data_IF_336515585381
#
_entry.id   IF_336515585381
#
_cell.length_a   1.000
_cell.length_b   1.000
_cell.length_c   1.000
_cell.angle_alpha   90.00
_cell.angle_beta   90.00
_cell.angle_gamma   90.00
#
_symmetry.space_group_name_H-M   'P 1'
#
loop_
_entity.id
_entity.type
_entity.pdbx_description
1 polymer ?
#
# COMPACT_ATOMS: atom_id res chain seq x y z
N UNK A 1 35.77 -16.76 -4.02
CA UNK A 1 34.10 -16.87 -4.07
C UNK A 1 33.27 -16.00 -4.77
N UNK A 2 33.00 -16.79 -5.92
CA UNK A 2 32.29 -15.87 -7.04
C UNK A 2 30.83 -15.46 -6.79
N UNK A 3 30.84 -14.23 -6.38
CA UNK A 3 29.57 -13.33 -6.35
C UNK A 3 28.74 -13.49 -7.39
N UNK A 4 27.57 -14.90 -7.71
CA UNK A 4 27.16 -14.46 -8.78
C UNK A 4 25.42 -13.77 -8.03
N UNK A 5 25.84 -13.19 -8.92
CA UNK A 5 24.40 -11.94 -9.01
C UNK A 5 23.21 -12.99 -9.16
N UNK A 6 22.37 -13.27 -7.93
CA UNK A 6 21.10 -13.94 -7.45
C UNK A 6 19.88 -13.31 -8.47
N UNK A 7 19.85 -13.38 -9.57
CA UNK A 7 18.89 -12.97 -10.64
C UNK A 7 17.09 -12.81 -9.76
N UNK A 8 17.28 -13.90 -9.43
CA UNK A 8 15.69 -14.42 -8.63
C UNK A 8 15.72 -13.06 -7.21
N UNK A 9 16.69 -12.95 -6.14
CA UNK A 9 16.58 -12.16 -5.44
C UNK A 9 16.61 -10.23 -5.83
N UNK A 10 17.35 -10.28 -6.81
CA UNK A 10 16.63 -8.80 -7.64
C UNK A 10 15.46 -8.61 -7.69
N UNK A 11 14.80 -9.64 -8.60
CA UNK A 11 13.37 -9.79 -9.27
C UNK A 11 12.54 -9.45 -7.74
N UNK A 12 12.60 -10.33 -6.71
CA UNK A 12 12.03 -10.25 -5.65
C UNK A 12 11.90 -8.77 -5.34
N UNK A 13 13.35 -8.09 -5.46
CA UNK A 13 13.21 -6.51 -4.78
C UNK A 13 12.84 -5.84 -6.06
N UNK A 14 12.66 -5.76 -7.19
CA UNK A 14 12.08 -5.01 -7.99
C UNK A 14 10.21 -5.05 -7.77
N UNK A 15 9.99 -6.33 -7.60
CA UNK A 15 8.74 -6.95 -7.54
C UNK A 15 8.16 -5.84 -6.23
N UNK A 16 9.19 -6.26 -4.88
CA UNK A 16 8.74 -5.73 -3.79
C UNK A 16 8.70 -4.01 -3.80
N UNK A 17 9.54 -3.34 -4.49
CA UNK A 17 9.71 -2.14 -4.87
C UNK A 17 8.77 -1.47 -5.72
N UNK A 18 7.80 -2.11 -6.43
CA UNK A 18 6.95 -2.10 -7.06
C UNK A 18 5.09 -1.82 -6.42
N UNK A 19 5.60 -3.06 -5.33
CA UNK A 19 4.28 -3.20 -4.37
C UNK A 19 4.13 -1.68 -3.20
N UNK A 20 5.92 -1.54 -3.17
CA UNK A 20 6.03 -0.54 -1.87
C UNK A 20 5.35 0.69 -2.54
N UNK A 21 5.69 1.26 -4.07
CA UNK A 21 5.60 2.45 -4.71
C UNK A 21 3.91 2.09 -4.57
N UNK A 22 3.31 1.68 -5.05
CA UNK A 22 2.11 1.22 -5.16
C UNK A 22 1.63 1.80 -4.00
N UNK A 23 1.57 1.15 -2.83
CA UNK A 23 0.92 1.17 -1.28
C UNK A 23 0.94 2.85 -1.19
N UNK A 24 2.48 2.88 -1.23
CA UNK A 24 2.85 4.93 -0.70
C UNK A 24 1.97 5.88 -1.61
N UNK A 25 1.92 5.57 -3.16
CA UNK A 25 1.55 6.36 -4.09
C UNK A 25 0.07 6.46 -3.96
N UNK A 26 -0.39 5.15 -4.29
CA UNK A 26 -1.71 5.17 -4.54
C UNK A 26 -2.55 4.92 -2.89
N UNK A 27 -1.82 4.66 -2.28
CA UNK A 27 -2.35 4.43 -1.04
C UNK A 27 -2.82 6.15 -0.36
N UNK A 28 -1.97 7.25 -0.15
CA UNK A 28 -2.75 8.59 -0.40
C UNK A 28 -3.74 8.68 -0.97
N UNK A 29 -3.72 8.45 -2.50
CA UNK A 29 -4.87 8.78 -3.52
C UNK A 29 -6.02 8.28 -2.96
N UNK A 30 -6.49 6.70 -2.28
CA UNK A 30 -7.28 6.42 -1.78
C UNK A 30 -7.46 6.95 -0.16
N UNK A 31 -6.54 7.09 0.34
CA UNK A 31 -6.65 7.89 1.89
C UNK A 31 -7.63 9.25 1.55
N UNK A 32 -7.53 10.27 0.47
CA UNK A 32 -8.19 11.30 0.12
C UNK A 32 -9.72 10.50 0.21
N UNK A 33 -9.82 9.34 -0.71
CA UNK A 33 -11.64 9.13 -0.62
C UNK A 33 -12.17 8.46 0.63
N UNK A 34 -10.69 8.01 1.22
CA UNK A 34 -11.74 7.20 2.80
C UNK A 34 -12.03 8.56 3.61
N UNK A 35 -11.41 9.91 3.57
CA UNK A 35 -12.13 10.98 3.56
C UNK A 35 -13.14 11.65 3.78
N UNK A 36 -13.08 11.57 2.46
CA UNK A 36 -14.89 11.77 1.60
C UNK A 36 -15.82 12.29 2.32
N UNK A 37 -16.03 11.52 3.24
CA UNK A 37 -17.66 11.22 3.93
C UNK A 37 -17.71 12.30 4.73
N UNK A 38 -16.03 12.44 5.70
CA UNK A 38 -16.22 13.97 6.53
C UNK A 38 -15.43 14.99 5.98
N UNK A 39 -15.65 15.42 4.82
CA UNK A 39 -15.12 16.69 4.49
C UNK A 39 -16.71 16.87 3.63
N UNK A 40 -16.52 18.22 4.18
CA UNK A 40 -17.89 19.15 3.48
C UNK A 40 -18.15 18.88 1.88
N UNK A 41 -19.37 18.62 1.94
CA UNK A 41 -19.83 18.72 0.13
C UNK A 41 -19.12 20.02 -0.56
N UNK A 42 -19.02 20.28 -1.52
CA UNK A 42 -18.62 21.27 -2.59
C UNK A 42 -17.46 21.81 -2.15
N UNK A 43 -16.68 22.64 -1.71
CA UNK A 43 -15.33 23.04 -2.11
C UNK A 43 -14.32 22.12 -1.51
N UNK A 44 -14.47 21.86 -0.14
CA UNK A 44 -13.10 20.90 0.40
C UNK A 44 -13.18 19.70 -0.43
N UNK A 45 -14.45 18.94 -0.96
CA UNK A 45 -14.49 18.06 -1.10
C UNK A 45 -13.80 17.94 -2.85
N UNK A 46 -13.95 19.18 -3.64
CA UNK A 46 -13.32 19.16 -4.45
C UNK A 46 -11.73 19.74 -4.57
N UNK A 47 -11.47 20.61 -3.68
CA UNK A 47 -10.16 20.84 -3.29
C UNK A 47 -9.48 19.54 -3.04
N UNK A 48 -9.98 18.49 -2.35
CA UNK A 48 -9.26 17.29 -2.03
C UNK A 48 -9.20 16.47 -2.90
N UNK A 49 -10.07 16.26 -4.31
CA UNK A 49 -9.68 15.72 -4.92
C UNK A 49 -9.38 15.90 -5.80
N UNK A 50 -8.74 17.10 -6.23
CA UNK A 50 -8.28 17.80 -7.59
C UNK A 50 -6.78 18.13 -6.81
N UNK A 51 -6.22 17.52 -5.46
CA UNK A 51 -5.34 17.16 -5.38
C UNK A 51 -3.92 16.62 -5.59
N UNK A 52 -5.31 15.42 -6.14
CA UNK A 52 -4.11 13.94 -6.51
C UNK A 52 -4.58 13.74 -7.75
N UNK A 53 -5.56 14.25 -8.38
CA UNK A 53 -6.37 14.51 -9.79
C UNK A 53 -5.16 14.32 -11.18
N UNK A 54 -3.99 15.05 -10.96
CA UNK A 54 -2.98 14.80 -12.19
C UNK A 54 -1.71 13.82 -11.61
N UNK A 55 -2.68 12.78 -10.83
CA UNK A 55 -0.77 11.77 -10.41
C UNK A 55 -1.75 10.57 -10.18
N UNK A 56 -3.45 10.50 -9.98
CA UNK A 56 -3.81 9.00 -9.77
C UNK A 56 -3.80 7.85 -10.40
N UNK A 57 -3.49 8.41 -11.56
CA UNK A 57 -3.59 7.14 -12.55
C UNK A 57 -1.84 6.70 -12.78
N UNK A 58 -1.09 7.44 -12.88
CA UNK A 58 0.32 6.94 -12.87
C UNK A 58 0.47 6.53 -11.47
N UNK A 59 0.03 6.90 -10.25
CA UNK A 59 0.27 6.21 -9.08
C UNK A 59 -0.66 4.66 -9.17
N UNK A 60 -1.47 4.26 -10.22
CA UNK A 60 -2.15 3.05 -10.23
C UNK A 60 -1.09 1.72 -11.12
N UNK A 61 0.19 2.37 -11.51
CA UNK A 61 0.31 1.49 -12.68
C UNK A 61 1.62 0.73 -11.80
N UNK A 62 2.02 1.05 -10.75
CA UNK A 62 2.94 0.45 -10.01
C UNK A 62 2.44 -0.93 -9.55
N UNK A 63 0.87 -1.11 -9.60
CA UNK A 63 0.04 -2.26 -8.90
C UNK A 63 0.39 -3.33 -10.67
N UNK A 64 -0.19 -2.45 -11.63
CA UNK A 64 0.24 -3.83 -12.98
C UNK A 64 1.81 -4.35 -13.06
N UNK A 65 2.48 -3.43 -12.23
CA UNK A 65 3.82 -4.05 -12.49
C UNK A 65 4.36 -4.90 -11.62
N UNK A 66 3.51 -4.52 -10.12
CA UNK A 66 3.79 -5.75 -9.08
C UNK A 66 2.69 -7.06 -9.41
N UNK A 67 1.89 -6.83 -9.80
CA UNK A 67 1.18 -8.14 -10.37
C UNK A 67 1.50 -8.94 -11.59
N UNK A 68 1.87 -7.82 -12.71
CA UNK A 68 2.41 -8.60 -14.06
C UNK A 68 3.73 -8.92 -13.77
N UNK A 69 4.95 -8.69 -12.96
CA UNK A 69 5.94 -8.72 -12.42
C UNK A 69 5.78 -10.06 -11.73
N UNK A 70 5.02 -10.79 -10.93
CA UNK A 70 4.74 -11.53 -10.08
C UNK A 70 4.16 -12.97 -10.98
N UNK A 71 3.38 -12.27 -12.10
CA UNK A 71 2.83 -13.67 -12.63
C UNK A 71 4.32 -13.87 -13.86
N UNK A 72 5.12 -12.98 -14.56
CA UNK A 72 6.05 -13.11 -15.08
C UNK A 72 7.29 -13.84 -14.49
N UNK A 73 7.69 -13.26 -13.55
CA UNK A 73 9.17 -13.73 -12.79
C UNK A 73 8.56 -15.24 -11.58
N UNK A 74 7.56 -14.94 -10.85
CA UNK A 74 7.32 -16.33 -10.40
C UNK A 74 5.97 -16.57 -10.48
N UNK A 75 5.53 -17.46 -11.56
CA UNK A 75 4.43 -17.89 -12.17
C UNK A 75 3.99 -19.27 -11.24
N UNK A 76 4.74 -19.81 -10.81
CA UNK A 76 4.36 -20.81 -9.10
C UNK A 76 3.48 -19.98 -8.26
N UNK A 77 4.21 -19.27 -7.50
CA UNK A 77 3.43 -18.27 -6.64
C UNK A 77 1.94 -17.45 -7.23
N UNK A 78 2.28 -16.62 -8.51
CA UNK A 78 0.74 -16.64 -8.73
C UNK A 78 0.06 -17.60 -9.09
N UNK A 79 0.08 -19.05 -9.51
CA UNK A 79 -0.71 -19.77 -9.87
C UNK A 79 -1.38 -20.05 -8.15
N UNK A 80 -0.59 -19.99 -7.07
CA UNK A 80 -1.03 -20.41 -5.86
C UNK A 80 -1.56 -19.42 -5.29
N UNK A 81 -1.34 -17.85 -5.36
CA UNK A 81 -2.09 -16.88 -4.50
C UNK A 81 -3.00 -16.25 -5.17
N UNK A 82 -3.35 -16.35 -6.32
CA UNK A 82 -4.46 -15.59 -6.96
C UNK A 82 -5.87 -16.67 -6.67
N UNK A 83 -6.00 -17.38 -6.76
CA UNK A 83 -6.84 -18.41 -6.72
C UNK A 83 -6.86 -18.59 -4.87
N UNK A 84 -6.22 -18.70 -4.35
CA UNK A 84 -6.54 -18.34 -2.49
C UNK A 84 -6.92 -17.19 -2.25
N UNK A 85 -6.69 -15.97 -2.45
CA UNK A 85 -7.13 -14.53 -2.36
C UNK A 85 -8.21 -13.93 -3.65
N UNK A 86 -8.48 -14.71 -4.94
CA UNK A 86 -9.42 -14.37 -5.95
C UNK A 86 -10.54 -13.15 -5.69
N UNK A 87 -11.11 -13.70 -4.28
CA UNK A 87 -12.28 -13.00 -4.16
C UNK A 87 -11.63 -11.65 -3.48
N UNK A 88 -10.66 -11.24 -2.75
CA UNK A 88 -10.12 -9.98 -2.17
C UNK A 88 -9.88 -9.17 -3.41
N UNK A 89 -8.81 -9.96 -3.94
CA UNK A 89 -8.20 -8.94 -5.10
C UNK A 89 -9.35 -8.84 -6.54
N UNK A 90 -10.21 -9.64 -6.65
CA UNK A 90 -11.43 -9.05 -7.66
C UNK A 90 -12.36 -8.10 -6.82
N UNK A 91 -12.51 -7.79 -5.79
CA UNK A 91 -13.15 -7.01 -4.95
C UNK A 91 -12.18 -5.42 -5.07
N UNK A 92 -11.13 -6.13 -4.82
CA UNK A 92 -9.97 -4.78 -4.85
C UNK A 92 -10.19 -4.06 -6.11
N UNK A 93 -10.11 -4.54 -7.50
CA UNK A 93 -10.38 -4.26 -8.49
C UNK A 93 -11.15 -3.52 -8.70
N UNK A 94 -12.29 -4.06 -8.44
CA UNK A 94 -13.65 -3.56 -8.49
C UNK A 94 -14.17 -2.41 -8.39
N UNK A 95 -13.55 -1.95 -6.46
CA UNK A 95 -12.86 -0.17 -5.53
C UNK A 95 -12.52 -0.22 -6.54
N UNK A 96 -11.51 -0.41 -7.33
CA UNK A 96 -10.65 0.71 -8.13
C UNK A 96 -11.09 1.29 -9.18
N UNK A 97 -12.24 0.49 -9.80
CA UNK A 97 -12.68 0.64 -11.52
C UNK A 97 -13.57 1.72 -10.93
N UNK A 98 -14.46 1.25 -9.46
CA UNK A 98 -15.71 2.72 -9.12
C UNK A 98 -15.05 3.78 -8.76
N UNK A 99 -14.20 3.88 -7.99
CA UNK A 99 -12.92 5.07 -7.88
C UNK A 99 -12.89 5.52 -9.05
N UNK A 100 -12.06 5.04 -10.21
CA UNK A 100 -11.74 5.84 -11.06
C UNK A 100 -12.59 6.35 -12.31
N UNK A 101 -13.47 5.78 -12.29
CA UNK A 101 -14.75 6.18 -13.13
C UNK A 101 -15.41 7.40 -12.22
N UNK A 102 -15.30 7.00 -10.73
CA UNK A 102 -16.01 8.74 -10.18
C UNK A 102 -14.62 9.49 -10.47
N UNK A 103 -13.89 9.67 -10.39
CA UNK A 103 -12.94 10.96 -10.91
C UNK A 103 -13.64 11.36 -11.85
N UNK A 104 -13.53 10.55 -13.71
CA UNK A 104 -14.09 11.26 -14.72
C UNK A 104 -15.71 11.90 -14.78
N UNK A 105 -16.52 11.14 -13.89
CA UNK A 105 -18.25 11.40 -14.00
C UNK A 105 -18.32 12.33 -13.18
N UNK A 106 -17.57 12.30 -11.88
CA UNK A 106 -18.11 13.43 -10.69
C UNK A 106 -18.26 14.54 -11.13
N UNK A 107 -17.34 15.39 -12.23
CA UNK A 107 -17.35 17.03 -13.21
C UNK A 107 -18.51 16.54 -13.98
N UNK A 108 -18.37 15.54 -14.97
CA UNK A 108 -19.15 15.52 -16.56
C UNK A 108 -21.02 15.24 -15.71
N UNK A 109 -21.26 14.72 -14.60
CA UNK A 109 -22.38 14.71 -14.11
C UNK A 109 -23.14 15.09 -12.98
N UNK A 110 -22.85 16.59 -12.91
CA UNK A 110 -23.37 17.01 -11.57
C UNK A 110 -24.57 16.99 -10.58
N UNK A 111 -25.22 16.27 -12.11
CA UNK A 111 -27.07 15.98 -10.90
C UNK A 111 -26.73 14.43 -10.18
N UNK A 112 -26.03 13.99 -10.61
CA UNK A 112 -25.45 12.43 -9.62
C UNK A 112 -24.12 12.70 -8.85
N UNK A 113 -23.88 13.87 -8.75
CA UNK A 113 -22.60 14.21 -7.63
C UNK A 113 -22.60 13.54 -6.81
N UNK A 114 -23.69 13.50 -5.94
CA UNK A 114 -23.56 12.85 -4.83
C UNK A 114 -23.46 11.06 -4.87
N UNK A 115 -24.06 10.59 -5.55
CA UNK A 115 -23.71 9.18 -6.06
C UNK A 115 -21.98 8.97 -6.64
N UNK A 116 -21.66 9.71 -7.05
CA UNK A 116 -20.04 9.92 -7.78
C UNK A 116 -19.07 10.30 -6.50
N UNK A 117 -19.61 11.07 -5.34
CA UNK A 117 -18.94 10.85 -4.28
C UNK A 117 -19.34 9.32 -3.28
N UNK A 118 -20.15 8.84 -3.43
CA UNK A 118 -20.44 7.36 -2.59
C UNK A 118 -19.32 6.51 -3.83
N UNK A 119 -19.59 6.48 -4.75
CA UNK A 119 -18.48 5.45 -5.57
C UNK A 119 -16.98 5.61 -5.50
N UNK A 120 -16.73 7.09 -5.10
CA UNK A 120 -15.04 7.35 -5.43
C UNK A 120 -15.00 6.90 -3.68
N UNK A 121 -15.52 7.38 -2.60
CA UNK A 121 -15.42 6.57 -1.02
C UNK A 121 -15.52 5.68 -0.84
N UNK A 122 -16.35 4.54 -1.05
CA UNK A 122 -16.99 3.25 -1.48
C UNK A 122 -15.68 2.42 -2.03
N UNK A 123 -15.37 3.18 -3.52
CA UNK A 123 -14.49 2.26 -4.13
C UNK A 123 -13.08 2.25 -3.40
N UNK A 124 -12.77 3.47 -2.70
CA UNK A 124 -11.23 3.39 -1.62
C UNK A 124 -11.51 2.67 -0.68
N UNK A 125 -12.98 2.28 -0.25
CA UNK A 125 -12.93 1.84 1.12
C UNK A 125 -12.46 0.56 0.66
N UNK A 126 -13.64 -0.57 0.06
CA UNK A 126 -13.31 -1.64 -0.58
C UNK A 126 -12.07 -1.81 -1.04
N UNK A 127 -10.96 -0.89 -1.90
CA UNK A 127 -9.86 -1.05 -2.33
C UNK A 127 -8.96 -1.19 -1.18
N UNK A 128 -8.89 -0.37 0.01
CA UNK A 128 -8.17 -0.47 0.87
C UNK A 128 -7.90 -1.80 1.71
N UNK A 129 -8.94 -1.63 2.37
CA UNK A 129 -10.10 -3.05 2.67
C UNK A 129 -9.77 -4.30 2.63
N UNK A 130 -9.58 -4.52 1.14
CA UNK A 130 -9.67 -5.99 0.37
C UNK A 130 -8.03 -6.03 0.21
N UNK A 131 -6.95 -4.99 -0.29
CA UNK A 131 -5.55 -4.91 -0.12
C UNK A 131 -5.20 -5.47 1.64
N UNK A 132 -5.73 -5.08 2.52
CA UNK A 132 -5.12 -5.34 3.57
C UNK A 132 -5.22 -6.64 3.86
N UNK A 133 -6.93 -7.13 4.00
CA UNK A 133 -7.24 -8.66 3.55
C UNK A 133 -6.35 -9.56 3.11
N UNK A 134 -6.34 -9.10 1.91
CA UNK A 134 -5.06 -10.08 0.84
C UNK A 134 -3.56 -10.01 1.68
N UNK A 135 -3.21 -9.20 2.32
CA UNK A 135 -1.95 -9.45 3.04
C UNK A 135 -2.02 -10.16 4.15
N UNK A 136 -3.23 -9.93 5.00
CA UNK A 136 -3.37 -10.58 6.66
C UNK A 136 -3.91 -12.13 5.86
N UNK A 137 -4.44 -12.64 5.06
CA UNK A 137 -4.25 -13.48 4.56
C UNK A 137 -3.18 -14.50 3.90
N UNK A 138 -2.55 -13.56 3.76
CA UNK A 138 -1.04 -14.28 2.83
C UNK A 138 0.23 -14.75 4.00
N UNK A 139 -0.14 -13.62 5.13
CA UNK A 139 0.47 -13.97 6.66
C UNK A 139 0.24 -14.70 7.12
N UNK A 140 -1.36 -15.52 6.86
CA UNK A 140 -1.39 -16.22 7.67
C UNK A 140 -0.65 -17.92 6.85
N UNK A 141 -0.26 -17.86 6.28
CA UNK A 141 -0.50 -18.66 5.36
C UNK A 141 -1.66 -19.63 4.03
N UNK A 142 -0.77 -19.98 3.04
CA UNK A 142 -1.98 -19.96 2.24
C UNK A 142 -1.49 -22.13 2.01
N UNK A 143 -2.72 -22.41 1.96
CA UNK A 143 -2.87 -24.53 1.86
C UNK A 143 -2.25 -24.64 0.33
N UNK A 144 -1.13 -25.61 0.42
CA UNK A 144 -0.28 -25.66 -0.89
C UNK A 144 -0.75 -27.34 -0.91
N UNK A 145 -0.71 -27.97 -2.06
CA UNK A 145 -0.58 -29.46 -2.37
C UNK A 145 -0.04 -29.36 -3.83
N UNK A 146 1.34 -29.87 -3.94
CA UNK A 146 2.06 -29.72 -5.25
C UNK A 146 1.93 -28.67 -5.69
N UNK A 147 1.59 -27.87 -6.74
CA UNK A 147 2.00 -27.19 -7.36
C UNK A 147 0.59 -25.95 -7.14
N UNK A 148 -0.39 -26.43 -7.12
CA UNK A 148 -1.55 -25.88 -6.57
C UNK A 148 -2.27 -25.02 -5.51
N UNK A 149 -3.02 -24.11 -5.18
CA UNK A 149 -3.95 -24.18 -3.73
C UNK A 149 -5.02 -25.22 -3.13
N UNK A 150 -5.07 -25.64 -2.22
CA UNK A 150 -5.58 -26.86 -2.09
C UNK A 150 -6.61 -26.39 -0.75
N UNK A 151 -6.85 -24.85 -0.27
CA UNK A 151 -7.64 -25.02 0.63
C UNK A 151 -9.32 -24.53 -0.13
N UNK A 152 -10.30 -23.85 1.24
CA UNK A 152 -10.80 -23.32 0.79
C UNK A 152 -11.68 -21.81 0.44
N UNK A 153 -12.96 -21.90 -0.16
CA UNK A 153 -13.32 -20.62 -0.56
C UNK A 153 -13.46 -19.07 0.64
N UNK A 154 -13.42 -19.95 1.74
CA UNK A 154 -13.49 -18.66 2.72
C UNK A 154 -12.04 -18.30 3.76
N UNK A 155 -10.87 -19.07 2.96
CA UNK A 155 -9.70 -19.23 3.74
C UNK A 155 -8.99 -17.70 3.60
N UNK A 156 -9.69 -16.90 2.94
CA UNK A 156 -8.90 -15.41 3.03
C UNK A 156 -9.84 -14.49 4.58
N UNK A 157 -11.23 -14.82 4.60
CA UNK A 157 -11.64 -14.60 5.52
C UNK A 157 -11.60 -14.88 6.90
N UNK A 158 -10.65 -14.19 7.68
CA UNK A 158 -10.23 -14.50 8.97
C UNK A 158 -10.29 -13.48 10.29
N UNK A 159 -10.24 -13.31 11.14
CA UNK A 159 -10.20 -12.25 12.26
C UNK A 159 -9.24 -11.36 11.99
N UNK A 160 -8.05 -11.96 11.93
CA UNK A 160 -6.77 -11.79 11.36
C UNK A 160 -6.19 -10.45 10.12
N UNK A 161 -6.77 -11.40 9.08
CA UNK A 161 -6.89 -10.40 7.63
C UNK A 161 -7.89 -9.05 7.59
N UNK A 162 -8.77 -9.35 8.52
CA UNK A 162 -9.81 -8.30 8.31
C UNK A 162 -9.04 -7.23 9.43
N UNK A 163 -8.71 -7.50 10.69
CA UNK A 163 -7.79 -6.56 11.29
C UNK A 163 -6.73 -5.97 10.58
N UNK A 164 -5.58 -7.04 9.55
CA UNK A 164 -5.17 -6.04 8.52
C UNK A 164 -5.97 -4.91 7.39
N UNK A 165 -7.04 -5.96 7.33
CA UNK A 165 -7.50 -4.99 6.01
C UNK A 165 -8.27 -3.42 7.10
N UNK A 166 -8.24 -3.53 7.76
CA UNK A 166 -9.04 -2.18 8.90
C UNK A 166 -8.02 -1.40 9.17
N UNK A 167 -6.69 -2.20 9.55
CA UNK A 167 -5.24 -1.25 9.65
C UNK A 167 -5.06 -0.59 8.66
N UNK A 168 -4.76 -1.51 7.34
CA UNK A 168 -4.73 -0.65 6.34
C UNK A 168 -5.08 0.64 5.57
N UNK A 169 -7.07 0.75 6.20
CA UNK A 169 -8.07 1.05 6.00
C UNK A 169 -7.55 3.14 6.54
N UNK A 170 -7.05 2.58 8.14
CA UNK A 170 -6.89 3.66 8.25
C UNK A 170 -5.26 4.29 8.60
N UNK A 171 -4.58 3.63 8.22
CA UNK A 171 -3.50 3.97 7.59
C UNK A 171 -3.20 4.62 6.20
N UNK A 172 -4.47 4.01 5.19
CA UNK A 172 -4.22 5.49 4.25
C UNK A 172 -4.75 6.40 4.69
N UNK A 173 -5.93 6.16 5.34
CA UNK A 173 -6.42 7.66 5.91
C UNK A 173 -5.59 8.83 5.98
N UNK A 174 -4.62 8.13 6.90
CA UNK A 174 -3.51 9.03 7.63
C UNK A 174 -2.61 9.75 6.53
N UNK A 175 -2.04 8.63 5.38
CA UNK A 175 -1.62 8.73 3.90
C UNK A 175 -1.86 10.25 3.94
N UNK A 176 -3.57 10.32 3.18
CA UNK A 176 -4.19 10.90 2.83
C UNK A 176 -4.33 12.34 3.80
N UNK A 177 -4.67 12.14 4.57
CA UNK A 177 -5.00 13.36 5.66
C UNK A 177 -3.43 14.41 5.83
N UNK A 178 -2.13 13.74 5.61
CA UNK A 178 -1.33 14.20 6.11
C UNK A 178 -0.73 14.93 4.52
N UNK A 179 -1.25 14.27 3.57
CA UNK A 179 -1.12 14.78 2.06
C UNK A 179 -2.16 15.97 1.96
N UNK A 180 -3.50 16.08 1.84
CA UNK A 180 -4.01 16.96 2.65
C UNK A 180 -3.32 18.61 3.53
N UNK A 181 -2.89 17.75 4.79
CA UNK A 181 -1.88 19.07 5.49
C UNK A 181 -0.95 19.80 4.61
N UNK A 182 -0.05 18.80 3.87
CA UNK A 182 0.76 19.55 2.87
C UNK A 182 0.58 20.35 1.39
N UNK A 183 -0.90 19.58 0.85
CA UNK A 183 -1.50 20.21 -0.62
C UNK A 183 -2.50 21.45 -0.21
N UNK A 184 -2.79 21.61 0.92
CA UNK A 184 -3.80 22.63 1.04
C UNK A 184 -3.56 23.42 2.08
N UNK A 185 -4.21 24.75 2.42
CA UNK A 185 -4.36 26.05 3.20
C UNK A 185 -6.11 25.81 3.94
N UNK A 186 -5.88 26.84 4.75
CA UNK A 186 -7.03 27.57 5.44
C UNK A 186 -7.55 26.46 6.23
N UNK A 187 -9.08 26.38 6.25
CA UNK A 187 -9.56 25.55 7.52
C UNK A 187 -9.49 23.86 6.75
N UNK A 188 -9.85 23.71 5.33
CA UNK A 188 -8.99 22.32 4.63
C UNK A 188 -7.81 21.56 5.37
N UNK A 189 -7.11 22.29 5.54
CA UNK A 189 -5.96 22.44 5.90
C UNK A 189 -5.85 21.94 7.74
N UNK A 190 -6.20 22.90 8.04
CA UNK A 190 -6.44 22.73 9.42
C UNK A 190 -7.44 21.53 10.05
N UNK A 191 -8.08 21.57 9.45
CA UNK A 191 -9.30 19.94 9.43
C UNK A 191 -8.49 18.73 9.18
N UNK A 192 -7.63 18.65 8.03
CA UNK A 192 -7.08 17.57 7.68
C UNK A 192 -5.70 17.41 8.94
N UNK A 193 -4.91 18.47 9.33
CA UNK A 193 -4.64 18.29 10.70
C UNK A 193 -4.96 17.43 11.71
N UNK A 194 -5.87 17.97 12.13
CA UNK A 194 -6.81 17.19 13.00
C UNK A 194 -7.10 15.97 13.35
N UNK A 195 -7.49 15.66 11.88
CA UNK A 195 -7.62 14.15 11.49
C UNK A 195 -6.17 13.35 11.43
N UNK A 196 -4.89 13.74 10.72
CA UNK A 196 -3.83 13.49 10.67
C UNK A 196 -3.09 12.76 12.34
N UNK A 197 -3.71 13.94 13.28
CA UNK A 197 -3.55 13.69 14.58
C UNK A 197 -4.09 12.32 15.29
N UNK A 198 -5.64 12.21 14.98
CA UNK A 198 -6.36 11.26 15.43
C UNK A 198 -5.80 9.83 14.59
N UNK A 199 -5.94 9.90 13.49
CA UNK A 199 -5.47 8.96 12.73
C UNK A 199 -3.64 8.41 12.93
N UNK A 200 -2.86 8.99 13.59
CA UNK A 200 -1.63 8.41 13.69
C UNK A 200 -1.63 7.80 14.98
N UNK A 201 -2.71 8.00 15.49
CA UNK A 201 -2.80 7.33 17.30
C UNK A 201 -3.72 5.98 16.71
N UNK A 202 -4.30 6.06 16.14
CA UNK A 202 -5.16 4.87 15.55
C UNK A 202 -4.02 4.26 14.51
N UNK A 203 -3.48 4.46 14.08
CA UNK A 203 -2.07 3.59 12.51
C UNK A 203 -1.50 3.25 13.73
N UNK A 204 -0.59 3.48 14.86
CA UNK A 204 0.07 3.16 15.57
C UNK A 204 -0.59 2.01 16.10
N UNK A 205 -1.38 2.19 16.79
CA UNK A 205 -2.31 1.02 17.61
C UNK A 205 -2.64 0.02 16.35
N UNK A 206 -3.34 0.16 15.62
CA UNK A 206 -2.96 -0.86 14.61
C UNK A 206 -1.55 -1.35 14.21
N UNK A 207 -0.63 -0.71 13.97
CA UNK A 207 0.35 -1.34 13.83
C UNK A 207 1.11 -2.16 14.71
N UNK A 208 0.55 -1.67 15.96
CA UNK A 208 1.01 -2.79 17.48
C UNK A 208 0.02 -4.02 16.89
N UNK A 209 -1.12 -4.01 17.19
CA UNK A 209 -1.82 -4.85 17.20
C UNK A 209 -1.47 -5.88 16.06
N UNK A 210 -1.51 -5.61 14.99
CA UNK A 210 -0.31 -6.51 13.94
C UNK A 210 0.49 -7.29 14.30
N UNK A 211 1.52 -6.53 14.71
CA UNK A 211 2.27 -7.01 14.90
C UNK A 211 2.67 -7.32 16.19
N UNK A 212 1.65 -7.24 17.43
CA UNK A 212 1.65 -8.35 18.51
C UNK A 212 1.46 -9.84 18.24
N UNK A 213 0.46 -9.44 16.94
CA UNK A 213 -0.04 -11.43 16.56
C UNK A 213 0.88 -11.82 15.32
N UNK A 214 1.36 -10.82 14.59
CA UNK A 214 1.87 -12.05 13.50
C UNK A 214 3.19 -12.79 14.20
N UNK A 215 3.86 -12.58 15.17
CA UNK A 215 5.16 -13.66 15.62
C UNK A 215 4.12 -15.29 16.26
N UNK A 216 2.97 -14.75 16.46
CA UNK A 216 1.98 -16.44 17.05
C UNK A 216 1.02 -16.70 15.63
N UNK A 217 1.25 -16.46 14.65
CA UNK A 217 0.69 -16.86 13.01
C UNK A 217 1.61 -18.25 12.53
N UNK A 218 3.19 -18.05 12.86
CA UNK A 218 3.77 -19.60 12.32
C UNK A 218 5.08 -19.22 13.43
N UNK A 219 5.44 -20.45 13.73
CA UNK A 219 6.66 -20.77 14.50
C UNK A 219 7.93 -19.90 13.98
N UNK A 220 7.70 -19.50 12.84
CA UNK A 220 8.70 -18.97 11.80
C UNK A 220 9.47 -17.69 12.25
N UNK A 221 7.75 -17.41 12.01
CA UNK A 221 7.76 -15.21 12.70
C UNK A 221 8.14 -15.46 13.86
N UNK A 222 8.37 -15.92 14.90
CA UNK A 222 8.22 -16.14 16.48
C UNK A 222 9.78 -16.43 16.55
N UNK A 223 10.54 -17.50 15.89
CA UNK A 223 12.04 -17.15 15.40
C UNK A 223 12.86 -16.17 15.31
N UNK A 224 12.30 -15.51 14.05
CA UNK A 224 12.24 -14.19 13.84
C UNK A 224 12.08 -12.66 14.60
N UNK A 225 11.57 -12.89 15.21
CA UNK A 225 11.28 -11.33 15.88
C UNK A 225 11.43 -12.07 17.44
N UNK A 226 10.95 -12.73 17.92
CA UNK A 226 11.51 -12.82 19.57
C UNK A 226 12.39 -14.15 19.81
N UNK A 227 12.85 -14.97 19.16
CA UNK A 227 14.03 -15.77 19.86
C UNK A 227 14.91 -15.28 19.74
N UNK A 228 16.32 -15.25 20.68
CA UNK A 228 17.79 -14.98 20.90
C UNK A 228 18.73 -15.70 19.42
N UNK A 229 19.12 -15.03 18.99
CA UNK A 229 20.01 -13.31 19.05
C UNK A 229 19.08 -12.61 17.91
N UNK A 230 18.05 -13.33 17.07
CA UNK A 230 17.40 -12.65 16.00
C UNK A 230 16.74 -11.48 16.74
N UNK A 231 16.24 -11.34 18.09
CA UNK A 231 15.30 -9.96 18.82
C UNK A 231 16.29 -8.93 18.61
N UNK A 232 17.80 -9.28 18.70
CA UNK A 232 18.78 -7.88 18.77
C UNK A 232 18.67 -7.05 17.92
N UNK A 233 18.62 -7.72 16.32
CA UNK A 233 18.09 -6.80 15.16
C UNK A 233 16.71 -6.69 15.05
N UNK A 234 16.04 -7.08 15.06
CA UNK A 234 14.45 -7.29 14.77
C UNK A 234 14.09 -6.01 15.67
N UNK A 235 14.24 -6.27 16.90
CA UNK A 235 13.71 -4.54 17.76
C UNK A 235 14.31 -4.06 17.58
N UNK A 236 15.14 -3.52 16.22
CA UNK A 236 15.12 -1.90 16.16
C UNK A 236 13.92 -1.33 15.08
N UNK A 237 13.48 -2.71 14.98
CA UNK A 237 12.05 -2.01 13.67
C UNK A 237 10.90 -1.36 14.65
N UNK A 238 9.81 -2.09 15.13
CA UNK A 238 9.10 -1.18 16.66
C UNK A 238 9.95 -0.28 16.74
N UNK A 239 11.20 -0.42 17.48
CA UNK A 239 11.64 1.48 17.94
C UNK A 239 12.32 2.30 16.60
N UNK A 240 12.01 1.85 15.81
CA UNK A 240 11.98 3.15 14.93
C UNK A 240 10.83 4.00 14.41
N UNK A 241 9.79 3.09 14.13
CA UNK A 241 8.28 2.67 14.21
C UNK A 241 7.85 3.56 15.50
N UNK A 242 8.27 3.50 16.71
CA UNK A 242 8.15 4.39 17.77
C UNK A 242 8.08 5.89 17.71
N UNK A 243 9.69 5.80 16.92
CA UNK A 243 10.48 7.34 17.20
C UNK A 243 9.69 7.58 15.66
N UNK A 244 9.59 7.27 14.74
CA UNK A 244 8.71 8.11 13.52
C UNK A 244 7.17 8.37 14.29
N UNK A 245 6.40 7.66 14.60
CA UNK A 245 5.16 8.18 15.34
C UNK A 245 5.38 9.00 16.42
N UNK A 246 6.14 9.39 16.90
CA UNK A 246 6.53 10.64 17.87
C UNK A 246 7.04 11.62 17.19
N UNK A 247 7.69 11.38 15.99
CA UNK A 247 8.06 12.82 15.18
C UNK A 247 7.07 13.01 14.14
N UNK A 248 5.94 12.25 13.89
CA UNK A 248 5.09 12.25 13.47
C UNK A 248 3.89 13.26 14.22
N UNK A 249 3.89 12.52 15.33
CA UNK A 249 2.67 13.44 16.67
C UNK A 249 3.41 15.31 16.65
N UNK A 250 4.69 15.24 16.65
CA UNK A 250 5.62 16.68 16.94
C UNK A 250 5.22 17.33 15.79
N UNK A 251 5.76 16.89 14.69
CA UNK A 251 5.57 17.91 13.27
C UNK A 251 4.15 18.70 13.66
N UNK A 252 3.25 17.44 13.75
CA UNK A 252 1.73 17.98 13.27
C UNK A 252 1.45 18.24 14.33
N UNK A 253 2.03 19.01 15.71
CA UNK A 253 1.58 19.72 16.79
C UNK A 253 2.88 21.11 16.22
N UNK A 254 3.46 20.97 16.15
CA UNK A 254 4.62 21.75 15.84
C UNK A 254 3.96 22.60 14.50
N UNK A 255 2.85 22.66 13.84
CA UNK A 255 2.58 23.49 12.28
C UNK A 255 3.50 23.23 11.02
N UNK A 256 3.96 21.95 10.63
CA UNK A 256 4.52 21.38 9.84
C UNK A 256 3.56 21.36 8.58
N UNK A 257 4.26 21.62 7.25
CA UNK A 257 3.24 21.67 6.66
C UNK A 257 4.00 20.07 5.74
N UNK A 258 5.10 19.67 5.44
CA UNK A 258 5.91 18.37 4.11
C UNK A 258 6.07 17.43 5.15
N UNK A 259 6.89 17.99 6.71
CA UNK A 259 7.36 16.96 7.36
C UNK A 259 6.50 15.62 7.50
N UNK A 260 4.71 16.49 7.94
CA UNK A 260 4.18 15.01 8.40
C UNK A 260 3.94 13.69 7.06
N UNK A 261 3.72 14.14 6.18
CA UNK A 261 3.57 13.93 5.17
C UNK A 261 4.95 12.65 4.58
N UNK A 262 6.00 13.44 5.20
CA UNK A 262 7.33 12.36 4.72
C UNK A 262 7.62 11.54 5.65
N UNK A 263 7.35 11.84 7.14
CA UNK A 263 7.33 10.67 8.11
C UNK A 263 6.44 9.83 7.56
N UNK A 264 5.26 9.93 7.38
CA UNK A 264 4.24 9.45 7.37
C UNK A 264 4.34 7.93 6.37
N UNK A 265 5.34 8.21 5.26
CA UNK A 265 5.98 7.53 4.27
C UNK A 265 6.59 7.10 4.75
N UNK A 266 7.81 7.15 5.72
CA UNK A 266 8.51 7.05 6.25
C UNK A 266 8.40 5.25 7.50
N UNK A 267 6.71 5.80 8.27
CA UNK A 267 6.29 4.82 8.66
C UNK A 267 5.72 3.56 7.84
N UNK A 268 5.31 3.96 6.86
CA UNK A 268 4.84 2.81 6.37
C UNK A 268 6.61 2.55 5.53
N UNK A 269 7.17 2.59 5.18
CA UNK A 269 8.39 2.01 4.98
C UNK A 269 9.04 1.35 5.94
N UNK A 270 9.10 1.63 7.46
CA UNK A 270 9.48 0.50 8.26
C UNK A 270 8.34 -0.44 8.50
N UNK A 271 7.03 -0.42 8.56
CA UNK A 271 6.00 -1.73 8.46
C UNK A 271 6.56 -2.09 7.07
N UNK A 272 6.91 -1.67 5.87
CA UNK A 272 6.96 -3.05 4.47
C UNK A 272 8.51 -3.89 4.72
N UNK A 273 9.69 -2.56 5.40
CA UNK A 273 10.36 -3.57 5.90
C UNK A 273 10.45 -4.33 6.69
N UNK A 274 9.55 -4.70 7.85
CA UNK A 274 8.73 -5.45 8.87
C UNK A 274 8.43 -6.78 8.27
N UNK A 275 7.46 -6.10 7.19
CA UNK A 275 6.92 -7.37 6.31
C UNK A 275 7.82 -8.20 5.50
N UNK A 276 9.14 -8.04 4.89
CA UNK A 276 10.03 -8.22 4.15
C UNK A 276 10.58 -9.25 5.30
N UNK A 277 10.99 -8.52 6.44
CA UNK A 277 11.71 -9.37 6.97
C UNK A 277 11.21 -10.83 7.62
N UNK A 278 9.25 -10.82 8.02
CA UNK A 278 8.62 -11.73 8.08
C UNK A 278 8.64 -12.92 6.74
N UNK A 279 8.48 -12.51 5.81
CA UNK A 279 8.43 -13.25 4.78
C UNK A 279 9.49 -13.58 3.78
N UNK A 280 10.64 -12.51 3.55
CA UNK A 280 11.50 -13.50 2.84
C UNK A 280 12.41 -14.64 3.60
N UNK A 281 12.53 -15.66 2.50
CA UNK A 281 12.88 -15.69 1.38
C UNK A 281 11.59 -16.36 1.03
N UNK A 282 10.34 -16.63 1.45
CA UNK A 282 9.03 -17.30 0.59
C UNK A 282 8.78 -16.01 -0.01
N UNK A 283 7.93 -16.19 -0.98
CA UNK A 283 7.33 -15.71 -1.19
C UNK A 283 5.44 -16.02 -1.15
N UNK A 284 4.88 -17.58 -0.93
CA UNK A 284 4.11 -18.03 0.05
C UNK A 284 4.38 -18.61 0.77
N UNK A 285 4.42 -17.90 2.40
CA UNK A 285 4.94 -18.00 3.49
C UNK A 285 5.22 -19.62 4.00
N UNK A 286 6.43 -19.87 4.48
CA UNK A 286 6.10 -21.10 5.20
C UNK A 286 6.06 -22.34 3.65
N UNK A 287 5.67 -22.30 2.89
CA UNK A 287 5.23 -22.61 1.54
C UNK A 287 6.44 -22.86 0.25
N UNK A 288 6.20 -21.63 -0.12
CA UNK A 288 6.57 -21.46 -1.29
C UNK A 288 8.47 -20.50 -1.50
N UNK A 289 9.33 -20.78 -1.80
CA UNK A 289 10.16 -19.66 -1.53
C UNK A 289 10.74 -19.15 -3.01
N UNK A 290 11.16 -18.07 -3.06
CA UNK A 290 11.14 -17.12 -4.33
C UNK A 290 12.13 -18.30 -5.61
N UNK A 291 12.86 -18.85 -5.33
CA UNK A 291 13.40 -19.87 -5.67
C UNK A 291 13.33 -20.56 -6.90
N UNK A 292 11.80 -21.45 -5.75
CA UNK A 292 10.99 -22.74 -6.25
C UNK A 292 10.02 -21.80 -6.98
N UNK A 293 9.23 -20.72 -6.61
CA UNK A 293 8.34 -19.86 -7.95
C UNK A 293 9.26 -19.09 -8.65
N UNK A 294 10.67 -19.02 -8.84
CA UNK A 294 10.97 -18.23 -10.21
C UNK A 294 11.21 -19.57 -11.36
N UNK A 295 10.57 -18.40 -12.32
CA UNK A 295 10.61 -18.39 -13.77
C UNK A 295 12.13 -19.05 -14.25
N UNK A 296 12.43 -20.28 -16.07
CA UNK A 296 13.56 -19.79 -15.95
C UNK A 296 14.81 -18.39 -16.06
N UNK A 297 15.37 -18.52 -15.64
CA UNK A 297 16.85 -17.88 -15.59
C UNK A 297 16.81 -16.87 -17.40
N UNK A 298 16.91 -17.65 -18.48
CA UNK A 298 16.11 -16.99 -19.60
C UNK A 298 15.13 -16.09 -19.51
N UNK A 299 14.47 -16.56 -19.25
CA UNK A 299 13.43 -15.60 -18.99
C UNK A 299 13.29 -13.86 -18.58
N UNK A 300 14.13 -14.29 -16.63
CA UNK A 300 14.21 -13.56 -16.28
C UNK A 300 15.18 -12.57 -16.61
N UNK A 301 16.42 -13.08 -17.95
CA UNK A 301 17.26 -12.18 -17.88
C UNK A 301 16.60 -11.07 -18.86
N UNK A 302 15.48 -11.75 -20.27
CA UNK A 302 14.79 -11.25 -20.88
C UNK A 302 14.12 -10.55 -20.17
N UNK A 303 13.39 -10.48 -19.28
CA UNK A 303 12.45 -9.28 -18.88
C UNK A 303 13.33 -8.47 -17.77
N UNK A 304 14.40 -8.36 -17.59
CA UNK A 304 14.90 -7.67 -16.93
C UNK A 304 15.58 -6.84 -17.77
N UNK A 305 15.97 -6.89 -19.09
CA UNK A 305 16.23 -5.97 -19.98
C UNK A 305 15.19 -5.22 -20.49
N UNK A 306 13.53 -5.76 -20.51
CA UNK A 306 13.23 -4.37 -20.63
C UNK A 306 12.45 -3.25 -19.59
N UNK A 307 12.64 -4.35 -18.07
CA UNK A 307 12.73 -3.32 -17.04
C UNK A 307 13.75 -2.92 -17.04
N UNK A 308 14.84 -2.91 -17.22
CA UNK A 308 16.02 -1.53 -16.62
C UNK A 308 16.16 -0.28 -18.05
N UNK A 309 15.10 -0.40 -18.40
CA UNK A 309 14.76 0.06 -19.37
C UNK A 309 13.34 1.15 -19.28
N UNK A 310 12.35 0.53 -18.97
CA UNK A 310 10.81 1.37 -18.38
C UNK A 310 10.56 1.68 -16.73
N UNK A 311 11.37 1.09 -16.12
CA UNK A 311 11.41 1.60 -14.71
C UNK A 311 11.81 2.55 -14.97
N UNK A 312 13.37 3.21 -15.50
CA UNK A 312 13.71 4.16 -15.44
C UNK A 312 12.82 5.05 -16.11
N UNK A 313 12.24 5.08 -16.76
CA UNK A 313 11.23 5.76 -17.84
C UNK A 313 9.97 6.29 -16.43
N UNK A 314 9.96 5.20 -16.11
CA UNK A 314 8.31 5.27 -15.49
C UNK A 314 8.75 6.06 -14.74
N UNK A 315 9.64 6.50 -13.37
CA UNK A 315 10.29 6.72 -12.38
C UNK A 315 10.47 8.29 -13.20
N UNK A 316 11.36 8.49 -13.95
CA UNK A 316 11.64 9.82 -14.46
C UNK A 316 10.22 10.35 -15.02
N UNK A 317 9.45 9.93 -15.36
CA UNK A 317 7.73 10.43 -16.05
C UNK A 317 7.64 10.48 -14.34
N UNK A 318 7.27 9.58 -13.58
CA UNK A 318 6.40 9.93 -11.93
C UNK A 318 7.27 11.33 -11.46
N UNK A 319 8.77 11.08 -11.60
CA UNK A 319 9.35 12.16 -10.58
C UNK A 319 8.79 13.77 -11.27
N UNK A 320 8.79 14.06 -13.27
CA UNK A 320 8.45 14.88 -13.33
C UNK A 320 7.04 15.23 -12.78
N UNK A 321 5.99 14.42 -12.87
CA UNK A 321 4.84 14.71 -12.47
C UNK A 321 4.71 15.19 -11.61
N UNK A 322 5.17 14.66 -10.36
CA UNK A 322 5.70 15.70 -9.29
C UNK A 322 6.07 16.71 -9.05
N UNK A 323 7.00 16.94 -9.98
CA UNK A 323 7.75 18.00 -9.84
C UNK A 323 6.85 19.34 -10.54
N UNK A 324 5.74 18.84 -11.63
CA UNK A 324 5.04 20.08 -12.02
C UNK A 324 4.01 20.41 -11.30
N UNK A 325 3.44 19.63 -11.13
CA UNK A 325 2.04 19.75 -10.07
C UNK A 325 2.80 20.00 -8.62
N UNK A 326 3.57 20.01 -8.30
CA UNK A 326 3.72 21.09 -6.77
C UNK A 326 3.19 22.02 -6.20
N UNK A 327 3.61 22.50 -4.71
CA UNK A 327 2.99 23.40 -4.43
C UNK A 327 1.50 23.13 -3.88
N UNK A 328 0.45 24.25 -3.20
CA UNK A 328 -0.63 24.26 -2.98
C UNK A 328 -2.11 23.96 -3.73
N UNK A 329 -2.70 23.28 -3.88
CA UNK A 329 -3.84 23.31 -5.14
C UNK A 329 -4.65 24.47 -4.84
N UNK A 330 -4.56 24.82 -6.35
CA UNK A 330 -5.75 25.82 -6.42
C UNK A 330 -7.26 25.76 -6.53
N UNK A 331 -7.95 26.68 -5.88
CA UNK A 331 -9.78 26.63 -6.19
C UNK A 331 -10.09 26.04 -7.17
N UNK A 332 -9.57 26.75 -8.61
CA UNK A 332 -10.31 27.06 -9.49
C UNK A 332 -9.95 25.35 -10.43
N UNK A 333 -8.93 24.40 -9.84
CA UNK A 333 -9.07 23.03 -10.02
C UNK A 333 -8.42 22.89 -11.96
N UNK A 334 -8.07 22.10 -12.48
CA UNK A 334 -7.67 21.23 -13.36
C UNK A 334 -8.82 20.91 -14.54
N UNK A 335 -10.05 21.80 -14.82
CA UNK A 335 -10.82 21.86 -15.37
C UNK A 335 -10.42 22.92 -16.61
#
# INVERSE_FOLDING_TARGET
MTYSFDLTVVWALVIAFAVFAYIVMDGFDLGIGLLFPVLRPGTERDTAMNSVAPVWDGNETWLVLGGGGLFAVFPLAYAVILPALYAPIIAMLLGLIFRGVAFEFRWRDPRHRAAWDVAFAGGSLVAALAQGITLGALLQGIAVEGRAYAGGWWDWLTPFSVLVGASLVVGYALLGATWLVMRTEGLLQAQARRYALRLTAATVTAIALVSAVTPFLQGRYYERWLAMPNVLVTAQVPLLVALAAYALWRTLRGGAERAPFLIALGLFALTFLGLGISIFPDVVPGRITIWQAAAPEASQIFLLAGASVLIPIILSYTAYAYWVFRGKVDAHGYH
#
